data_IF_774280599307
#
_entry.id   IF_774280599307
#
_cell.length_a   1.000
_cell.length_b   1.000
_cell.length_c   1.000
_cell.angle_alpha   90.00
_cell.angle_beta   90.00
_cell.angle_gamma   90.00
#
_symmetry.space_group_name_H-M   'P 1'
#
loop_
_entity.id
_entity.type
_entity.pdbx_description
1 polymer ?
#
# COMPACT_ATOMS: atom_id res chain seq x y z
N UNK A 1 -1.03 33.00 -3.68
CA UNK A 1 0.12 31.90 -2.56
C UNK A 1 0.00 30.78 -3.00
N UNK A 2 0.68 30.01 -3.29
CA UNK A 2 1.09 28.45 -3.45
C UNK A 2 0.33 27.98 -2.73
N UNK A 3 -0.53 27.39 -1.94
CA UNK A 3 -1.53 26.07 -1.24
C UNK A 3 -0.43 24.99 -0.97
N UNK A 4 0.38 25.03 -0.04
CA UNK A 4 1.28 24.03 0.10
C UNK A 4 0.54 22.58 0.39
N UNK A 5 0.74 21.64 -0.41
CA UNK A 5 0.17 20.47 -0.52
C UNK A 5 0.45 19.54 0.90
N UNK A 6 -0.20 19.13 1.47
CA UNK A 6 0.32 18.92 2.94
C UNK A 6 0.84 16.91 2.45
N UNK A 7 0.78 16.21 1.49
CA UNK A 7 0.97 15.32 1.21
C UNK A 7 1.56 15.12 -0.09
N UNK A 8 2.41 14.89 -0.54
CA UNK A 8 2.49 14.68 -1.76
C UNK A 8 2.69 13.72 -2.42
N UNK A 9 2.11 13.33 -3.94
CA UNK A 9 1.90 12.43 -4.74
C UNK A 9 2.62 10.96 -4.45
N UNK A 10 4.23 11.12 -4.52
CA UNK A 10 5.04 10.01 -4.57
C UNK A 10 4.64 9.46 -3.28
N UNK A 11 4.51 10.35 -1.92
CA UNK A 11 4.39 9.63 -0.58
C UNK A 11 2.79 8.84 -0.56
N UNK A 12 1.71 9.48 -1.30
CA UNK A 12 0.96 8.48 -1.15
C UNK A 12 0.80 7.17 -1.91
N UNK A 13 1.74 7.72 -2.80
CA UNK A 13 1.38 6.29 -4.06
C UNK A 13 2.65 5.13 -3.72
N UNK A 14 3.35 5.23 -2.75
CA UNK A 14 4.49 4.47 -1.85
C UNK A 14 3.25 3.73 -0.83
N UNK A 15 2.85 4.66 0.21
CA UNK A 15 1.77 4.00 0.66
C UNK A 15 0.88 2.72 0.50
N UNK A 16 -0.05 3.50 -0.91
CA UNK A 16 -0.37 2.28 -1.89
C UNK A 16 -0.32 1.32 -2.49
N UNK A 17 0.99 1.79 -2.57
CA UNK A 17 1.54 0.54 -3.21
C UNK A 17 2.07 -0.20 -2.14
N UNK A 18 2.35 -0.30 -0.94
CA UNK A 18 2.68 -1.21 -0.01
C UNK A 18 1.69 -1.95 0.40
N UNK A 19 0.63 -1.45 0.96
CA UNK A 19 -0.75 -2.28 0.83
C UNK A 19 -1.25 -3.17 0.03
N UNK A 20 -1.34 -2.81 -1.38
CA UNK A 20 -1.33 -3.31 -2.80
C UNK A 20 -0.71 -4.36 -3.27
N UNK A 21 0.71 -4.58 -2.78
CA UNK A 21 1.15 -5.44 -2.52
C UNK A 21 1.30 -6.76 -1.71
N UNK A 22 0.71 -5.98 -0.47
CA UNK A 22 0.10 -6.89 0.93
C UNK A 22 -0.99 -7.88 0.20
N UNK A 23 -2.19 -6.95 -0.63
CA UNK A 23 -3.29 -7.67 -0.78
C UNK A 23 -3.18 -8.53 -1.99
N UNK A 24 -1.86 -8.22 -2.91
CA UNK A 24 -1.62 -8.88 -4.21
C UNK A 24 -2.06 -10.65 -4.07
N UNK A 25 -3.02 -11.32 -3.50
CA UNK A 25 -3.54 -12.27 -3.76
C UNK A 25 -3.87 -13.23 -5.32
N UNK A 26 -3.41 -14.49 -5.41
CA UNK A 26 -3.55 -14.91 -6.60
C UNK A 26 -5.21 -14.95 -7.05
N UNK A 27 -5.78 -14.84 -7.68
CA UNK A 27 -6.91 -14.75 -8.61
C UNK A 27 -8.18 -15.75 -8.32
N UNK A 28 -8.98 -15.52 -7.94
CA UNK A 28 -9.93 -17.02 -7.63
C UNK A 28 -10.18 -17.44 -9.27
N UNK A 29 -10.16 -16.79 -10.32
CA UNK A 29 -10.99 -17.45 -11.22
C UNK A 29 -9.57 -16.93 -12.46
N UNK A 30 -10.26 -16.63 -13.61
CA UNK A 30 -9.36 -16.51 -15.14
C UNK A 30 -8.81 -14.89 -14.64
N UNK A 31 -7.46 -14.67 -14.79
CA UNK A 31 -6.72 -13.41 -15.11
C UNK A 31 -7.44 -12.56 -15.88
N UNK A 32 -7.62 -12.87 -17.14
CA UNK A 32 -8.44 -11.75 -17.72
C UNK A 32 -10.20 -11.01 -16.94
N UNK A 33 -10.35 -11.95 -15.94
CA UNK A 33 -11.54 -11.58 -15.61
C UNK A 33 -10.55 -10.67 -14.03
N UNK A 34 -9.98 -10.76 -14.06
CA UNK A 34 -9.25 -10.26 -12.62
C UNK A 34 -8.87 -8.89 -13.19
N UNK A 35 -8.12 -8.92 -14.43
CA UNK A 35 -8.04 -7.85 -14.67
C UNK A 35 -8.84 -6.47 -15.74
N UNK A 36 -10.15 -7.22 -15.87
CA UNK A 36 -11.26 -6.52 -16.12
C UNK A 36 -12.34 -5.71 -14.78
N UNK A 37 -12.12 -6.54 -14.08
CA UNK A 37 -12.93 -6.00 -12.85
C UNK A 37 -11.87 -5.35 -12.27
N UNK A 38 -10.70 -5.21 -11.99
CA UNK A 38 -9.92 -4.29 -11.53
C UNK A 38 -9.61 -3.09 -12.38
N UNK A 39 -9.71 -2.91 -13.52
CA UNK A 39 -9.82 -1.49 -14.45
C UNK A 39 -11.20 -0.99 -14.34
N UNK A 40 -12.17 -2.01 -14.30
CA UNK A 40 -13.48 -1.28 -13.54
C UNK A 40 -13.65 -0.82 -12.20
N UNK A 41 -13.01 -1.18 -10.91
CA UNK A 41 -12.70 -0.86 -10.20
C UNK A 41 -12.42 0.26 -9.56
N UNK A 42 -10.67 0.27 -10.53
CA UNK A 42 -10.00 1.63 -10.30
C UNK A 42 -11.04 2.84 -11.27
N UNK A 43 -11.52 2.56 -12.42
CA UNK A 43 -12.48 3.59 -12.56
C UNK A 43 -13.08 4.25 -12.01
N UNK A 44 -14.49 3.30 -11.20
CA UNK A 44 -15.44 3.59 -10.25
C UNK A 44 -14.66 4.23 -9.10
N UNK A 45 -13.69 3.98 -8.58
CA UNK A 45 -13.16 4.37 -7.30
C UNK A 45 -12.52 5.93 -7.85
N UNK A 46 -12.14 6.14 -8.95
CA UNK A 46 -11.64 7.54 -9.93
C UNK A 46 -12.69 8.31 -9.11
N UNK A 47 -14.09 8.19 -10.09
CA UNK A 47 -15.33 8.43 -10.46
C UNK A 47 -15.84 9.04 -8.79
N UNK A 48 -15.78 8.06 -8.01
CA UNK A 48 -16.19 8.30 -6.24
C UNK A 48 -14.96 9.24 -5.72
N UNK A 49 -13.78 9.35 -6.04
CA UNK A 49 -13.00 10.26 -5.41
C UNK A 49 -13.21 11.79 -5.73
N UNK A 50 -13.88 11.51 -7.08
CA UNK A 50 -14.42 13.17 -7.78
C UNK A 50 -15.61 13.60 -7.13
N UNK A 51 -16.62 12.57 -7.38
CA UNK A 51 -17.98 12.62 -6.24
C UNK A 51 -17.88 13.06 -4.87
N UNK A 52 -16.84 12.50 -3.93
CA UNK A 52 -17.09 12.71 -2.82
C UNK A 52 -16.15 14.18 -2.60
N UNK A 53 -15.01 14.75 -3.43
CA UNK A 53 -15.00 15.87 -3.97
C UNK A 53 -15.84 17.22 -3.89
N UNK A 54 -17.20 16.96 -5.10
CA UNK A 54 -18.07 17.96 -4.84
C UNK A 54 -18.86 17.46 -3.77
N UNK A 55 -19.37 16.46 -2.94
CA UNK A 55 -20.02 16.70 -1.92
C UNK A 55 -19.48 17.14 -0.99
N UNK A 56 -17.97 17.04 -0.48
CA UNK A 56 -17.50 17.99 0.60
C UNK A 56 -17.76 19.31 0.40
N UNK A 57 -18.24 19.63 -0.45
CA UNK A 57 -18.33 21.28 -1.04
C UNK A 57 -19.85 21.53 -0.36
N UNK A 58 -20.78 20.72 -1.07
CA UNK A 58 -22.47 21.00 -0.56
C UNK A 58 -22.80 20.59 0.58
N UNK A 59 -22.31 19.37 1.32
CA UNK A 59 -23.09 18.95 1.94
C UNK A 59 -22.25 19.43 3.64
N UNK A 60 -22.79 20.14 4.71
CA UNK A 60 -22.24 20.19 5.98
C UNK A 60 -22.14 18.76 6.50
N UNK A 61 -23.43 18.46 6.44
CA UNK A 61 -23.80 16.54 7.69
C UNK A 61 -22.57 15.82 6.63
N UNK A 62 -22.42 15.50 4.94
CA UNK A 62 -21.13 14.60 4.38
C UNK A 62 -19.96 15.00 5.25
N UNK A 63 -19.74 16.44 5.25
CA UNK A 63 -17.91 16.77 5.99
C UNK A 63 -17.95 16.40 7.35
N UNK A 64 -19.00 16.37 8.08
CA UNK A 64 -18.76 15.80 9.79
C UNK A 64 -19.00 14.65 9.70
N UNK A 65 -19.71 13.94 8.81
CA UNK A 65 -19.43 12.16 8.84
C UNK A 65 -18.01 11.58 8.51
N UNK A 66 -17.56 12.79 7.47
CA UNK A 66 -16.52 12.20 6.95
C UNK A 66 -15.72 12.70 7.91
N UNK A 67 -15.50 13.68 8.34
CA UNK A 67 -14.18 13.73 9.38
C UNK A 67 -13.99 12.78 10.83
N UNK A 68 -15.44 12.22 10.86
CA UNK A 68 -15.37 10.92 11.80
C UNK A 68 -14.52 9.54 11.21
N UNK A 69 -15.74 9.22 9.78
CA UNK A 69 -15.36 8.04 9.01
C UNK A 69 -14.02 7.71 8.93
N UNK A 70 -13.25 9.39 7.86
CA UNK A 70 -11.97 8.88 7.92
C UNK A 70 -11.22 8.48 9.01
N UNK A 71 -10.84 8.86 9.66
CA UNK A 71 -9.81 8.48 10.48
C UNK A 71 -10.07 7.68 10.97
N UNK A 72 -11.26 6.88 11.47
CA UNK A 72 -11.53 5.66 12.31
C UNK A 72 -10.94 4.08 11.04
N UNK A 73 -11.18 4.94 9.51
CA UNK A 73 -10.73 3.83 8.48
C UNK A 73 -9.04 4.34 7.76
N UNK A 74 -8.14 5.23 8.62
CA UNK A 74 -6.97 5.23 8.77
C UNK A 74 -6.67 4.66 9.76
N UNK A 75 -7.35 4.68 10.47
CA UNK A 75 -6.56 3.64 12.12
C UNK A 75 -6.89 2.26 11.89
N UNK A 76 -7.68 1.96 11.25
CA UNK A 76 -8.32 0.22 10.53
C UNK A 76 -7.10 -0.19 9.61
N UNK A 77 -6.85 0.94 8.95
CA UNK A 77 -5.34 0.61 7.71
C UNK A 77 -4.27 0.55 8.37
N UNK A 78 -4.03 1.33 9.36
CA UNK A 78 -2.83 1.07 10.49
C UNK A 78 -2.83 -0.29 11.06
N UNK A 79 -3.89 -0.28 11.52
CA UNK A 79 -3.66 -1.56 12.41
C UNK A 79 -3.53 -2.88 11.35
N UNK A 80 -4.32 -3.01 10.29
CA UNK A 80 -4.26 -4.12 9.36
C UNK A 80 -2.35 -4.23 8.82
N UNK A 81 -1.64 -2.98 8.59
CA UNK A 81 -0.45 -3.16 8.27
C UNK A 81 0.45 -3.32 8.91
N UNK A 82 0.51 -3.37 11.11
CA UNK A 82 1.24 -3.08 11.60
C UNK A 82 0.83 -5.01 12.07
N UNK A 83 -0.51 -5.78 11.76
CA UNK A 83 -0.93 -7.14 11.69
C UNK A 83 -0.03 -8.12 10.60
N UNK A 84 -0.03 -7.31 9.35
CA UNK A 84 0.62 -7.72 8.19
C UNK A 84 1.92 -7.82 8.63
N UNK A 85 2.64 -6.58 8.96
CA UNK A 85 4.01 -6.51 8.74
C UNK A 85 4.61 -7.37 10.25
N UNK A 86 3.65 -7.55 10.99
CA UNK A 86 3.59 -8.44 12.51
C UNK A 86 4.03 -10.18 12.03
N UNK A 87 3.01 -10.17 11.15
CA UNK A 87 3.11 -11.81 10.56
C UNK A 87 4.23 -12.43 9.76
N UNK A 88 4.43 -11.15 9.01
CA UNK A 88 5.58 -11.52 8.04
C UNK A 88 7.24 -11.42 8.88
N UNK A 89 7.25 -10.30 10.16
CA UNK A 89 8.77 -10.97 11.12
C UNK A 89 8.33 -11.85 11.73
N UNK A 90 7.13 -12.21 11.82
CA UNK A 90 7.25 -13.25 13.24
C UNK A 90 7.26 -14.85 11.76
N UNK A 91 6.88 -14.72 10.93
CA UNK A 91 6.90 -16.07 10.07
C UNK A 91 8.01 -15.93 9.66
N UNK A 92 8.96 -15.42 8.72
CA UNK A 92 10.01 -15.52 7.75
C UNK A 92 11.23 -15.29 8.81
N UNK A 93 10.91 -14.29 9.81
CA UNK A 93 12.26 -14.00 10.63
C UNK A 93 12.14 -14.56 11.70
N UNK A 94 11.56 -14.86 12.66
CA UNK A 94 10.88 -15.75 13.87
C UNK A 94 11.26 -14.73 14.57
N UNK A 95 11.12 -13.25 14.27
CA UNK A 95 11.04 -12.18 15.21
C UNK A 95 10.01 -11.51 16.01
N UNK A 96 10.28 -10.80 16.90
CA UNK A 96 9.22 -9.82 17.50
C UNK A 96 9.93 -8.61 17.48
N UNK A 97 10.95 -8.29 16.47
CA UNK A 97 11.03 -6.84 16.56
C UNK A 97 10.12 -6.16 16.06
N UNK A 98 9.66 -6.15 15.77
CA UNK A 98 8.26 -5.14 15.51
C UNK A 98 7.71 -4.66 16.41
N UNK A 99 7.53 -5.23 17.55
CA UNK A 99 7.09 -4.68 19.19
C UNK A 99 7.72 -3.65 19.82
N UNK A 100 9.06 -3.93 19.75
CA UNK A 100 10.26 -3.02 20.01
C UNK A 100 10.24 -1.72 18.86
N UNK A 101 10.08 -1.69 17.47
CA UNK A 101 10.50 -0.65 16.97
C UNK A 101 8.91 0.03 16.77
N UNK A 102 7.52 -0.47 17.12
CA UNK A 102 6.47 0.18 16.64
C UNK A 102 6.10 1.52 17.58
N UNK A 103 6.38 1.51 18.92
CA UNK A 103 6.00 2.67 19.48
C UNK A 103 7.00 3.73 19.13
N UNK A 104 8.23 3.78 18.27
CA UNK A 104 9.11 4.30 17.99
C UNK A 104 8.33 4.44 16.60
N UNK A 105 8.09 4.05 15.85
CA UNK A 105 6.82 4.25 14.54
C UNK A 105 6.05 5.28 15.07
N UNK A 106 5.36 5.18 15.59
CA UNK A 106 4.00 5.97 15.66
C UNK A 106 4.51 7.15 16.90
N UNK A 107 5.45 7.10 17.65
CA UNK A 107 6.23 8.83 17.98
C UNK A 107 6.78 9.09 17.16
N UNK A 108 7.20 9.03 16.11
CA UNK A 108 8.08 9.51 14.77
C UNK A 108 6.89 10.08 14.05
N UNK A 109 5.73 9.30 13.53
CA UNK A 109 4.35 9.02 12.68
C UNK A 109 3.68 10.77 13.39
N UNK A 110 3.75 11.00 15.00
CA UNK A 110 2.97 11.37 16.12
C UNK A 110 3.88 12.97 16.31
N UNK A 111 5.47 12.75 15.82
CA UNK A 111 6.48 14.13 15.77
C UNK A 111 6.29 14.73 14.59
N UNK A 112 6.89 13.85 13.42
CA UNK A 112 6.99 14.67 12.21
C UNK A 112 6.11 14.93 11.51
N UNK A 113 6.52 16.61 10.45
CA UNK A 113 5.87 17.43 9.69
C UNK A 113 5.61 16.27 8.73
N UNK A 114 4.53 16.64 8.19
CA UNK A 114 3.43 15.97 6.55
C UNK A 114 4.83 15.93 5.39
N UNK A 115 5.38 16.75 5.38
CA UNK A 115 6.44 17.12 4.31
C UNK A 115 7.48 16.59 4.46
N UNK A 116 8.25 15.90 5.76
CA UNK A 116 9.52 15.86 5.80
C UNK A 116 9.43 13.41 5.11
N UNK A 117 7.92 12.90 5.37
CA UNK A 117 7.49 11.29 4.47
C UNK A 117 8.26 11.85 3.01
N UNK A 118 8.41 12.57 2.17
CA UNK A 118 8.43 12.88 0.98
C UNK A 118 10.08 12.25 0.91
N UNK A 119 10.79 12.83 1.66
CA UNK A 119 12.48 12.35 1.42
C UNK A 119 12.87 10.35 1.27
N UNK A 120 11.94 10.21 2.42
CA UNK A 120 12.18 9.11 2.67
C UNK A 120 11.11 8.03 1.48
N UNK A 121 9.93 8.74 1.35
CA UNK A 121 9.56 8.02 0.09
C UNK A 121 10.04 7.94 -1.12
N UNK A 122 10.93 8.59 -1.15
CA UNK A 122 12.24 8.86 -2.95
C UNK A 122 13.01 8.09 -2.35
N UNK A 123 13.49 7.58 -1.21
CA UNK A 123 14.54 6.86 -1.00
C UNK A 123 14.20 5.09 -1.17
N UNK A 124 12.69 5.28 -0.72
CA UNK A 124 11.90 3.79 -1.04
C UNK A 124 11.58 3.49 -2.36
N UNK A 125 11.29 4.56 -3.10
CA UNK A 125 10.86 4.29 -4.45
C UNK A 125 11.87 4.34 -5.57
N UNK A 126 13.11 4.54 -4.87
CA UNK A 126 14.79 3.87 -5.66
C UNK A 126 14.79 2.41 -5.39
N UNK A 127 14.50 1.73 -4.12
CA UNK A 127 14.73 0.81 -3.38
C UNK A 127 13.75 -0.28 -4.24
N UNK A 128 12.10 0.10 -4.49
CA UNK A 128 11.63 -0.67 -5.32
C UNK A 128 11.31 -0.61 -6.48
N UNK A 129 11.94 0.50 -7.19
CA UNK A 129 12.96 0.38 -8.79
C UNK A 129 14.00 -0.62 -8.66
N UNK A 130 15.18 -0.81 -8.02
CA UNK A 130 15.86 -1.04 -7.58
C UNK A 130 15.80 -2.58 -7.47
N UNK A 131 14.66 -2.77 -6.35
CA UNK A 131 13.91 -4.37 -6.30
C UNK A 131 13.30 -4.77 -7.88
N UNK A 132 12.32 -4.14 -8.30
CA UNK A 132 12.30 -4.24 -9.61
C UNK A 132 13.04 -5.15 -10.82
N UNK A 133 13.92 -4.13 -10.93
CA UNK A 133 15.10 -4.15 -11.75
C UNK A 133 15.92 -5.70 -11.49
N UNK A 134 16.25 -5.88 -9.92
CA UNK A 134 17.03 -7.41 -10.10
C UNK A 134 15.42 -8.20 -10.08
N UNK A 135 14.55 -8.11 -10.24
CA UNK A 135 13.43 -8.90 -10.69
C UNK A 135 13.24 -9.35 -11.82
N UNK A 136 13.78 -8.91 -12.86
CA UNK A 136 13.70 -8.69 -14.29
C UNK A 136 14.38 -10.26 -14.68
N UNK A 137 15.53 -10.35 -14.47
CA UNK A 137 16.39 -11.52 -14.90
C UNK A 137 16.06 -13.12 -14.79
N UNK A 138 14.63 -12.58 -13.01
CA UNK A 138 14.10 -13.75 -12.79
C UNK A 138 12.60 -14.42 -13.66
N UNK A 139 12.29 -13.43 -14.64
CA UNK A 139 11.10 -13.18 -15.45
C UNK A 139 11.40 -13.35 -16.71
N UNK A 140 12.86 -13.31 -17.24
CA UNK A 140 13.36 -13.49 -18.46
C UNK A 140 13.52 -15.46 -17.96
N UNK A 141 13.41 -16.26 -17.57
CA UNK A 141 13.54 -17.56 -16.87
C UNK A 141 15.23 -17.94 -16.75
N UNK A 142 15.78 -17.27 -16.59
CA UNK A 142 17.63 -17.19 -16.10
C UNK A 142 17.36 -17.37 -14.49
N UNK A 143 16.42 -17.18 -13.84
CA UNK A 143 16.54 -17.70 -12.67
C UNK A 143 15.41 -18.51 -11.83
N UNK A 144 15.40 -19.90 -11.57
CA UNK A 144 14.13 -20.90 -11.20
C UNK A 144 13.65 -20.32 -9.56
N UNK A 145 12.28 -19.73 -9.66
CA UNK A 145 11.37 -19.56 -8.13
C UNK A 145 11.19 -20.34 -7.54
N UNK A 146 11.89 -20.82 -6.53
CA UNK A 146 11.76 -22.28 -5.33
C UNK A 146 10.29 -21.38 -4.74
N UNK A 147 9.35 -22.35 -4.40
CA UNK A 147 8.43 -21.86 -3.88
C UNK A 147 8.15 -21.20 -2.63
N UNK A 148 7.65 -20.13 -2.69
CA UNK A 148 7.09 -19.29 -1.44
C UNK A 148 5.94 -19.52 -1.28
N UNK A 149 4.92 -20.62 -1.74
CA UNK A 149 3.54 -20.66 -1.44
C UNK A 149 3.66 -21.81 -1.39
N UNK A 150 3.78 -22.39 0.11
CA UNK A 150 3.04 -23.74 0.37
C UNK A 150 1.81 -24.05 -0.22
N UNK A 151 1.27 -24.91 -1.06
CA UNK A 151 0.04 -25.26 -1.69
C UNK A 151 -1.07 -25.39 -0.74
N UNK A 152 -0.45 -25.15 0.25
CA UNK A 152 -1.95 -25.76 1.27
C UNK A 152 -1.72 -24.23 2.08
N UNK A 153 -1.19 -23.22 2.06
CA UNK A 153 -1.57 -21.81 2.10
C UNK A 153 -3.02 -21.02 1.05
N UNK A 154 -4.24 -22.23 0.95
CA UNK A 154 -5.18 -21.68 0.54
C UNK A 154 -5.88 -19.94 1.66
N UNK A 155 -4.86 -19.41 1.16
CA UNK A 155 -5.47 -18.03 1.37
C UNK A 155 -6.66 -18.03 0.63
N UNK A 156 -7.85 -17.85 1.39
CA UNK A 156 -8.80 -17.77 1.24
C UNK A 156 -9.28 -17.11 -0.44
N UNK A 157 -9.28 -17.12 -1.79
CA UNK A 157 -9.66 -16.93 -2.66
C UNK A 157 -10.77 -15.74 -2.43
N UNK A 158 -10.02 -14.55 -2.25
CA UNK A 158 -10.58 -13.20 -1.98
C UNK A 158 -11.01 -12.76 -2.77
N UNK A 159 -12.81 -12.75 -3.25
CA UNK A 159 -13.34 -12.43 -3.92
C UNK A 159 -13.05 -10.85 -4.37
N UNK A 160 -12.46 -10.27 -5.26
CA UNK A 160 -12.10 -9.10 -5.65
C UNK A 160 -12.91 -7.93 -4.60
N UNK A 161 -12.05 -7.91 -3.54
CA UNK A 161 -12.72 -6.69 -2.66
C UNK A 161 -11.86 -5.79 -2.83
N UNK A 162 -12.86 -4.97 -3.65
CA UNK A 162 -12.57 -3.59 -4.06
C UNK A 162 -11.61 -3.00 -2.87
N UNK A 163 -10.12 -2.91 -3.17
CA UNK A 163 -9.52 -2.62 -2.40
C UNK A 163 -8.91 -1.11 -2.44
N UNK A 164 -10.02 -0.30 -1.23
CA UNK A 164 -10.05 0.84 -1.14
C UNK A 164 -9.31 1.09 0.22
N UNK A 165 -8.40 2.01 0.01
CA UNK A 165 -7.70 2.87 0.65
C UNK A 165 -7.90 3.71 0.74
N UNK A 166 -7.82 4.24 2.77
CA UNK A 166 -8.68 5.49 2.83
C UNK A 166 -7.53 6.84 2.60
N UNK A 167 -6.23 6.66 2.07
CA UNK A 167 -5.41 7.73 1.50
C UNK A 167 -6.29 7.92 -0.23
N UNK A 168 -7.05 7.56 -0.66
CA UNK A 168 -8.11 8.04 -1.93
C UNK A 168 -8.61 9.26 -1.31
N UNK A 169 -8.83 8.93 -0.15
CA UNK A 169 -9.97 10.49 0.01
C UNK A 169 -9.67 11.27 0.97
N UNK A 170 -8.30 10.95 0.75
CA UNK A 170 -7.62 12.17 1.67
C UNK A 170 -7.31 13.64 1.29
N UNK A 171 -7.90 14.00 -0.12
CA UNK A 171 -7.89 15.17 -0.81
C UNK A 171 -8.69 15.95 -0.49
N UNK A 172 -10.15 15.57 -0.52
CA UNK A 172 -10.99 16.81 -0.24
C UNK A 172 -11.05 17.63 1.20
N UNK A 173 -10.65 17.03 2.43
CA UNK A 173 -10.44 17.67 3.62
C UNK A 173 -9.23 18.14 3.85
N UNK A 174 -8.28 18.34 2.90
CA UNK A 174 -7.01 19.10 2.79
C UNK A 174 -6.96 20.08 1.72
N UNK A 175 -7.45 19.83 0.57
CA UNK A 175 -7.47 20.81 -0.60
C UNK A 175 -8.31 21.74 -0.96
N UNK A 176 -9.70 22.23 0.33
CA UNK A 176 -10.19 23.31 0.43
C UNK A 176 -11.39 22.29 -0.90
N UNK A 177 -11.87 20.64 -1.23
CA UNK A 177 -12.14 20.70 -2.08
C UNK A 177 -12.01 20.43 -3.57
N UNK A 178 -10.99 20.54 -3.85
CA UNK A 178 -10.17 20.87 -5.05
C UNK A 178 -9.80 19.46 -5.01
N UNK A 179 -9.89 18.31 -6.07
CA UNK A 179 -9.37 16.79 -6.05
C UNK A 179 -8.33 16.94 -6.75
N UNK A 180 -6.97 16.75 -6.03
CA UNK A 180 -5.94 17.21 -6.68
C UNK A 180 -5.43 15.93 -7.80
N UNK A 181 -5.10 15.83 -8.98
CA UNK A 181 -4.71 14.89 -9.95
C UNK A 181 -4.34 13.80 -9.52
N UNK A 182 -3.44 13.51 -8.52
CA UNK A 182 -2.31 12.46 -7.88
C UNK A 182 -3.11 11.61 -7.35
N UNK A 183 -4.04 11.82 -6.44
CA UNK A 183 -5.32 11.22 -6.27
C UNK A 183 -5.88 10.52 -7.23
N UNK A 184 -6.28 10.79 -8.21
CA UNK A 184 -6.82 10.24 -9.49
C UNK A 184 -6.02 8.97 -9.31
N UNK A 185 -4.87 9.24 -9.96
CA UNK A 185 -3.74 8.25 -10.20
C UNK A 185 -3.57 6.80 -9.26
N UNK A 186 -4.22 6.91 -7.76
CA UNK A 186 -3.86 6.12 -6.95
C UNK A 186 -4.39 4.80 -7.25
N UNK A 187 -5.66 4.45 -7.71
CA UNK A 187 -6.39 4.02 -7.49
C UNK A 187 -5.73 2.92 -9.26
N UNK A 188 -5.34 3.65 -10.33
CA UNK A 188 -4.51 2.94 -10.94
C UNK A 188 -3.45 2.39 -10.93
N UNK A 189 -2.63 3.22 -9.93
CA UNK A 189 -1.20 2.59 -9.45
C UNK A 189 -1.64 1.16 -8.78
N UNK A 190 -2.63 1.49 -7.61
CA UNK A 190 -3.08 0.19 -7.01
C UNK A 190 -3.09 -1.23 -8.12
N UNK A 191 -4.20 -0.91 -8.96
CA UNK A 191 -4.57 -1.59 -10.07
C UNK A 191 -2.90 -2.30 -10.70
N UNK A 192 -2.41 -1.09 -11.05
CA UNK A 192 -1.32 -1.73 -11.84
C UNK A 192 -0.34 -2.40 -11.20
N UNK A 193 0.20 -2.17 -9.68
CA UNK A 193 0.72 -3.06 -8.92
C UNK A 193 0.29 -4.47 -8.63
N UNK A 194 -1.14 -4.46 -8.65
CA UNK A 194 -2.23 -5.96 -8.20
C UNK A 194 -1.58 -6.84 -9.55
N UNK A 195 -2.66 -6.27 -10.81
CA UNK A 195 -1.88 -6.53 -12.20
C UNK A 195 -0.41 -7.29 -12.49
N UNK A 196 0.33 -6.24 -12.35
CA UNK A 196 2.02 -6.69 -12.51
C UNK A 196 2.11 -7.95 -11.33
N UNK A 197 1.52 -8.36 -10.35
CA UNK A 197 1.72 -9.25 -9.43
C UNK A 197 1.48 -10.58 -9.76
N UNK A 198 -0.08 -10.45 -10.08
CA UNK A 198 -1.35 -11.00 -10.72
C UNK A 198 0.18 -11.81 -12.07
N UNK A 199 0.08 -11.13 -12.99
CA UNK A 199 1.03 -11.34 -14.26
C UNK A 199 2.75 -11.98 -14.08
N UNK A 200 2.70 -11.04 -12.55
CA UNK A 200 4.52 -11.83 -12.31
C UNK A 200 3.81 -13.24 -11.86
N UNK A 201 3.10 -13.70 -10.72
CA UNK A 201 2.63 -15.24 -10.22
C UNK A 201 2.42 -15.68 -11.67
N UNK A 202 2.07 -15.56 -12.63
CA UNK A 202 1.27 -16.61 -14.03
C UNK A 202 2.19 -16.92 -14.86
N UNK A 203 3.23 -15.27 -15.17
CA UNK A 203 4.67 -16.27 -15.67
C UNK A 203 5.70 -16.61 -15.19
N UNK A 204 6.17 -16.81 -13.65
CA UNK A 204 6.65 -17.49 -13.02
C UNK A 204 6.50 -18.63 -12.33
N UNK A 205 5.07 -19.10 -12.43
CA UNK A 205 4.69 -20.31 -11.66
C UNK A 205 4.35 -20.94 -13.15
N UNK A 206 3.69 -20.48 -14.09
CA UNK A 206 3.03 -21.48 -15.18
C UNK A 206 1.46 -21.49 -14.63
N UNK A 207 0.95 -21.94 -15.89
CA UNK A 207 -0.11 -22.82 -15.41
C UNK A 207 -0.52 -23.97 -15.59
N UNK A 208 0.65 -24.66 -15.02
CA UNK A 208 0.42 -26.46 -14.97
C UNK A 208 1.47 -27.21 -14.07
N UNK A 209 1.57 -28.07 -14.01
CA UNK A 209 2.57 -28.75 -12.83
C UNK A 209 3.61 -28.94 -12.90
N UNK A 210 4.64 -28.13 -12.07
CA UNK A 210 6.31 -28.23 -12.24
C UNK A 210 6.73 -29.16 -11.84
N UNK A 211 7.90 -30.33 -12.59
CA UNK A 211 8.15 -31.75 -11.79
C UNK A 211 9.54 -31.62 -10.68
N UNK A 212 9.51 -31.71 -9.87
CA UNK A 212 10.42 -31.46 -8.54
C UNK A 212 11.71 -31.97 -8.69
N UNK A 213 12.18 -32.51 -9.94
CA UNK A 213 13.85 -32.73 -9.99
C UNK A 213 14.79 -31.44 -10.75
N UNK A 214 13.81 -30.12 -11.31
CA UNK A 214 14.63 -28.96 -11.64
C UNK A 214 15.08 -28.54 -10.10
N UNK A 215 14.36 -28.59 -9.34
CA UNK A 215 14.15 -27.69 -7.86
C UNK A 215 15.58 -27.95 -6.95
N UNK A 216 16.13 -29.45 -7.17
CA UNK A 216 17.17 -29.77 -6.58
C UNK A 216 18.68 -29.79 -7.30
N UNK A 217 18.40 -29.00 -8.69
CA UNK A 217 19.70 -28.00 -9.61
C UNK A 217 20.03 -26.51 -9.32
N UNK A 218 18.83 -25.98 -9.14
CA UNK A 218 18.48 -25.02 -8.46
C UNK A 218 19.01 -24.24 -7.07
N UNK A 219 19.01 -25.76 -5.91
CA UNK A 219 19.42 -25.23 -4.91
C UNK A 219 20.64 -25.29 -4.68
N UNK A 220 21.57 -26.02 -5.39
CA UNK A 220 23.46 -25.64 -5.75
C UNK A 220 23.78 -24.04 -6.00
N UNK A 221 22.78 -23.44 -6.15
CA UNK A 221 23.22 -22.14 -6.62
C UNK A 221 23.24 -20.84 -5.93
N UNK A 222 22.40 -21.43 -4.74
CA UNK A 222 22.69 -20.19 -2.98
C UNK A 222 22.13 -18.87 -3.28
N UNK A 223 21.75 -18.69 -4.48
CA UNK A 223 21.54 -16.74 -4.65
C UNK A 223 19.70 -16.48 -4.61
N UNK A 224 18.89 -17.59 -4.64
CA UNK A 224 17.59 -17.53 -4.27
C UNK A 224 16.96 -16.86 -3.44
N UNK A 225 17.62 -17.95 -2.36
CA UNK A 225 16.83 -17.18 -0.52
C UNK A 225 17.20 -16.00 -0.29
N UNK A 226 18.17 -15.06 -1.15
CA UNK A 226 19.08 -13.84 -0.61
C UNK A 226 17.92 -12.87 -1.58
N UNK A 227 17.42 -13.48 -2.69
CA UNK A 227 16.78 -12.23 -3.34
C UNK A 227 15.36 -12.15 -2.32
N UNK A 228 14.87 -13.36 -2.48
CA UNK A 228 13.24 -12.67 -1.42
C UNK A 228 13.76 -12.55 -0.30
N UNK A 229 14.43 -12.76 0.34
CA UNK A 229 14.69 -11.99 1.51
C UNK A 229 14.71 -10.76 1.48
N UNK A 230 15.59 -10.02 0.70
CA UNK A 230 16.03 -8.36 0.02
C UNK A 230 14.47 -7.82 -0.59
N UNK A 231 13.48 -8.67 -0.69
CA UNK A 231 12.30 -8.14 -1.70
C UNK A 231 11.30 -8.03 -0.07
N UNK A 232 11.67 -8.69 1.00
CA UNK A 232 10.84 -8.60 2.20
C UNK A 232 11.16 -7.72 2.45
N UNK A 233 12.34 -7.30 2.89
CA UNK A 233 13.06 -6.73 3.29
C UNK A 233 12.35 -4.97 3.09
N UNK A 234 12.56 -4.92 1.47
CA UNK A 234 12.43 -3.79 0.79
C UNK A 234 10.38 -3.52 1.14
N UNK A 235 9.67 -4.73 0.74
CA UNK A 235 8.26 -4.50 1.58
C UNK A 235 8.14 -4.20 2.69
N UNK A 236 8.96 -4.85 3.99
CA UNK A 236 9.13 -4.36 5.30
C UNK A 236 9.27 -3.06 5.84
N UNK A 237 10.29 -2.44 4.37
CA UNK A 237 11.02 -0.65 4.81
C UNK A 237 9.98 -0.20 4.40
N UNK A 238 9.13 -0.45 3.19
CA UNK A 238 7.92 0.47 2.94
C UNK A 238 6.82 0.25 4.02
N UNK A 239 6.70 -1.04 4.58
CA UNK A 239 5.70 -1.47 5.74
C UNK A 239 5.58 -0.38 7.02
N UNK A 240 6.77 -0.56 6.88
CA UNK A 240 7.32 0.69 8.59
C UNK A 240 7.28 1.95 8.19
N UNK A 241 7.86 2.35 6.59
CA UNK A 241 7.08 3.70 6.25
C UNK A 241 5.49 4.23 6.65
N UNK A 242 4.78 3.03 5.76
CA UNK A 242 3.41 3.50 5.71
C UNK A 242 3.13 3.68 7.10
N UNK A 243 3.04 2.59 8.24
CA UNK A 243 2.90 2.82 9.34
C UNK A 243 2.95 4.25 10.30
N UNK A 244 3.93 4.46 10.05
CA UNK A 244 5.08 6.26 10.21
C UNK A 244 3.86 7.38 9.90
N UNK A 245 3.53 6.80 8.14
CA UNK A 245 2.58 7.53 7.52
C UNK A 245 1.34 8.01 7.74
N UNK A 246 0.87 6.93 7.83
CA UNK A 246 -0.66 6.62 8.32
C UNK A 246 -0.56 7.28 9.69
N UNK A 247 -0.07 7.32 10.77
CA UNK A 247 0.13 7.76 11.80
C UNK A 247 0.50 9.57 11.76
N UNK A 248 0.60 10.10 11.00
CA UNK A 248 0.53 11.24 10.49
C UNK A 248 -0.50 11.67 9.76
N UNK A 249 -0.68 11.10 9.19
CA UNK A 249 -2.37 11.77 8.44
C UNK A 249 -3.42 11.46 9.52
N UNK A 250 -3.42 10.36 10.61
CA UNK A 250 -4.76 10.64 11.41
C UNK A 250 -4.23 11.23 12.27
N UNK A 251 -3.53 12.11 12.71
CA UNK A 251 -2.80 13.28 13.60
C UNK A 251 -3.26 14.80 12.76
N UNK A 252 -3.10 14.05 11.46
CA UNK A 252 -3.28 15.89 10.60
C UNK A 252 -4.73 15.75 9.92
N UNK A 253 -5.98 14.39 10.51
CA UNK A 253 -7.17 15.00 10.13
C UNK A 253 -7.77 14.79 11.73
N UNK A 254 -6.98 14.55 12.41
CA UNK A 254 -7.35 14.85 13.88
C UNK A 254 -7.51 16.42 14.57
N UNK A 255 -6.32 16.61 14.18
CA UNK A 255 -5.93 18.07 14.52
C UNK A 255 -6.56 19.14 13.55
N UNK A 256 -6.72 18.73 12.34
CA UNK A 256 -7.57 19.47 11.40
C UNK A 256 -8.97 19.73 11.58
N UNK A 257 -9.56 18.66 12.81
CA UNK A 257 -11.09 18.49 13.14
C UNK A 257 -10.78 19.65 14.33
N UNK A 258 -10.23 20.09 15.18
CA UNK A 258 -10.42 20.96 15.97
C UNK A 258 -11.45 22.17 15.62
N UNK A 259 -12.15 22.79 16.24
CA UNK A 259 -13.21 23.78 15.83
C UNK A 259 -12.30 24.94 16.14
N UNK A 260 -12.26 25.68 15.23
CA UNK A 260 -10.90 26.92 15.64
C UNK A 260 -11.63 27.66 17.01
N UNK A 261 -11.12 27.58 17.90
CA UNK A 261 -11.94 27.97 19.26
C UNK A 261 -11.59 29.54 19.04
N UNK A 262 -12.87 30.22 18.84
CA UNK A 262 -13.18 31.79 19.09
C UNK A 262 -11.91 32.36 20.19
N UNK A 263 -11.27 32.75 20.04
CA UNK A 263 -9.65 33.48 20.68
C UNK A 263 -10.42 34.79 20.69
N UNK A 264 -10.70 35.19 21.76
CA UNK A 264 -11.68 36.15 22.34
C UNK A 264 -10.30 37.37 22.32
N UNK A 265 -10.75 38.32 21.18
CA UNK A 265 -9.89 39.50 21.76
C UNK A 265 -9.76 39.71 22.56
N UNK A 266 -9.14 40.18 24.00
CA UNK A 266 -9.12 41.06 24.65
C UNK A 266 -7.34 41.34 25.42
#
# INVERSE_FOLDING_TARGET
MKQKEVFSGPALGLSVLTAALADAAAPAGSVRAALLSGLLNAAVWSALILLAGAFWQRSQAFRLAWMTALPLWLLAELARTVLQAHAVCREEFRSMALLGVLPLLLWAGGQLASGSWNAAARVLWWMVFLGLVLCLPGLLGQMHWARLVAADAARPARSVQALVYAEYFFGPPQCAGKTPKHLLGLPWLAFAVQAAAWLGMGLVFGAGDYPQRELLRAWNAGVFSRLDALLLLVWLACAFYRIGFLCTALRTCLCGTAPAGKGSAE
#
